data_IF_453634967944
#
_entry.id   IF_453634967944
#
_cell.length_a   1.000
_cell.length_b   1.000
_cell.length_c   1.000
_cell.angle_alpha   90.00
_cell.angle_beta   90.00
_cell.angle_gamma   90.00
#
_symmetry.space_group_name_H-M   'P 1'
#
loop_
_entity.id
_entity.type
_entity.pdbx_description
1 polymer ?
#
# COMPACT_ATOMS: atom_id res chain seq x y z
N UNK A 1 12.33 10.96 -23.29
CA UNK A 1 14.06 10.80 -23.34
C UNK A 1 14.35 11.24 -24.71
N UNK A 2 15.16 12.60 -25.30
CA UNK A 2 15.44 12.48 -25.82
C UNK A 2 15.94 11.76 -27.05
N UNK A 3 15.54 11.54 -28.44
CA UNK A 3 15.60 10.77 -29.26
C UNK A 3 17.07 10.50 -29.62
N UNK A 4 18.00 9.64 -29.37
CA UNK A 4 19.12 8.80 -29.77
C UNK A 4 19.58 8.32 -28.41
N UNK A 5 18.87 8.73 -26.93
CA UNK A 5 19.39 7.82 -26.04
C UNK A 5 20.03 5.90 -26.10
N UNK A 6 21.36 6.32 -25.96
CA UNK A 6 22.16 4.64 -26.31
C UNK A 6 21.49 3.42 -25.68
N UNK A 7 21.40 3.64 -24.13
CA UNK A 7 21.01 2.49 -23.42
C UNK A 7 19.51 2.35 -22.75
N UNK A 8 18.38 2.43 -23.73
CA UNK A 8 17.21 2.42 -23.61
C UNK A 8 17.28 0.85 -22.69
N UNK A 9 17.90 -0.38 -23.07
CA UNK A 9 17.82 -1.32 -22.25
C UNK A 9 18.26 -1.61 -20.71
N UNK A 10 19.02 -0.54 -20.18
CA UNK A 10 19.87 -0.57 -19.30
C UNK A 10 19.30 0.45 -18.43
N UNK A 11 18.40 1.79 -18.78
CA UNK A 11 17.62 2.62 -17.88
C UNK A 11 16.57 1.07 -16.93
N UNK A 12 17.48 1.26 -16.04
CA UNK A 12 17.13 0.04 -14.77
C UNK A 12 15.46 0.33 -14.89
N UNK A 13 14.83 -1.27 -15.35
CA UNK A 13 13.81 -1.50 -14.86
C UNK A 13 13.35 -1.11 -13.43
N UNK A 14 13.88 -0.41 -12.48
CA UNK A 14 13.15 0.18 -11.18
C UNK A 14 12.86 1.28 -11.20
N UNK A 15 12.58 2.22 -12.76
CA UNK A 15 11.65 3.19 -12.86
C UNK A 15 10.77 3.49 -12.32
N UNK A 16 10.49 3.60 -10.85
CA UNK A 16 9.59 3.53 -9.88
C UNK A 16 8.39 3.85 -10.60
N UNK A 17 7.32 2.54 -11.04
CA UNK A 17 5.84 2.71 -11.23
C UNK A 17 5.68 3.59 -12.28
N UNK A 18 5.04 2.77 -13.47
CA UNK A 18 4.45 3.30 -14.71
C UNK A 18 2.81 3.68 -14.04
N UNK A 19 2.58 3.41 -13.04
CA UNK A 19 1.42 3.64 -12.31
C UNK A 19 1.89 5.43 -11.30
N UNK A 20 2.77 5.57 -11.17
CA UNK A 20 3.15 7.08 -10.47
C UNK A 20 3.36 7.68 -11.40
N UNK A 21 3.55 7.43 -12.85
CA UNK A 21 3.37 8.48 -13.80
C UNK A 21 2.26 8.68 -14.30
N UNK A 22 1.87 7.30 -14.52
CA UNK A 22 -0.21 7.37 -14.91
C UNK A 22 -0.46 8.69 -14.34
N UNK A 23 -0.57 8.30 -12.95
CA UNK A 23 -1.41 9.48 -11.88
C UNK A 23 -0.78 10.70 -11.96
N UNK A 24 0.52 10.66 -12.51
CA UNK A 24 0.98 12.09 -12.14
C UNK A 24 0.57 12.82 -13.83
N UNK A 25 0.42 11.87 -14.89
CA UNK A 25 -0.26 12.65 -15.97
C UNK A 25 -1.85 12.69 -15.88
N UNK A 26 -2.60 11.92 -15.09
CA UNK A 26 -4.06 12.33 -15.14
C UNK A 26 -4.19 13.02 -14.48
N UNK A 27 -3.08 14.17 -13.51
CA UNK A 27 -2.91 15.17 -12.61
C UNK A 27 -2.71 16.45 -13.60
N UNK A 28 -1.92 16.05 -14.14
CA UNK A 28 -1.23 17.66 -14.81
C UNK A 28 -2.07 17.36 -16.02
N UNK A 29 -2.56 16.32 -16.74
CA UNK A 29 -3.43 16.39 -17.76
C UNK A 29 -5.05 16.29 -18.00
N UNK A 30 -5.25 17.42 -16.92
CA UNK A 30 -6.55 17.88 -16.56
C UNK A 30 -7.35 19.18 -16.81
N UNK A 31 -6.28 19.93 -18.16
CA UNK A 31 -6.88 20.73 -18.64
C UNK A 31 -6.88 22.09 -18.08
N UNK A 32 -6.65 21.85 -16.65
CA UNK A 32 -6.39 23.18 -15.69
C UNK A 32 -5.59 24.07 -15.25
N UNK A 33 -5.39 25.02 -15.34
CA UNK A 33 -4.47 25.65 -14.55
C UNK A 33 -3.83 24.91 -13.23
N UNK A 34 -3.15 25.06 -12.74
CA UNK A 34 -2.37 24.22 -11.10
C UNK A 34 -2.40 25.06 -10.04
N UNK A 35 -2.53 25.58 -9.30
CA UNK A 35 -2.14 26.41 -7.95
C UNK A 35 -0.87 25.95 -7.71
N UNK A 36 -0.49 25.95 -6.74
CA UNK A 36 0.74 25.37 -5.62
C UNK A 36 0.07 24.59 -4.62
N UNK A 37 -0.99 24.78 -4.51
CA UNK A 37 -1.91 23.80 -3.33
C UNK A 37 -2.47 22.64 -4.00
N UNK A 38 -2.55 22.65 -5.21
CA UNK A 38 -2.86 21.34 -6.25
C UNK A 38 -1.52 21.26 -6.67
N UNK A 39 -0.44 21.39 -6.80
CA UNK A 39 1.15 21.08 -6.46
C UNK A 39 1.45 20.08 -5.36
N UNK A 40 1.32 20.55 -3.93
CA UNK A 40 1.17 20.33 -2.76
C UNK A 40 0.30 19.45 -2.53
N UNK A 41 -0.87 19.11 -2.96
CA UNK A 41 -1.71 17.95 -2.72
C UNK A 41 -0.88 16.84 -3.58
N UNK A 42 -0.88 17.19 -4.78
CA UNK A 42 0.30 16.03 -5.69
C UNK A 42 1.02 15.51 -5.18
N UNK A 43 1.91 16.32 -4.38
CA UNK A 43 3.38 15.22 -4.02
C UNK A 43 2.87 14.61 -2.81
N UNK A 44 1.42 14.77 -2.13
CA UNK A 44 1.09 13.99 -1.08
C UNK A 44 0.14 12.69 -0.99
N UNK A 45 -0.41 12.46 -2.45
CA UNK A 45 -1.12 12.04 -3.22
C UNK A 45 -0.99 10.18 -2.52
N UNK A 46 -1.98 9.87 -2.02
CA UNK A 46 -2.29 8.94 -1.72
C UNK A 46 -2.87 7.43 -2.29
N UNK A 47 -3.64 7.92 -3.57
CA UNK A 47 -4.24 6.86 -4.21
C UNK A 47 -3.48 6.38 -4.80
N UNK A 48 -3.65 4.58 -4.32
CA UNK A 48 -3.44 3.54 -5.50
C UNK A 48 -3.69 3.02 -6.58
N UNK A 49 -3.16 3.88 -7.93
CA UNK A 49 -3.44 3.32 -9.03
C UNK A 49 -3.52 1.33 -9.56
N UNK A 50 -3.02 1.15 -8.70
CA UNK A 50 -2.52 -0.18 -8.38
C UNK A 50 -3.67 -1.14 -8.00
N UNK A 51 -4.14 -0.29 -6.24
CA UNK A 51 -5.53 -0.96 -5.99
C UNK A 51 -6.40 -0.75 -6.99
N UNK A 52 -6.62 0.46 -8.02
CA UNK A 52 -7.95 0.52 -9.13
C UNK A 52 -8.18 -0.76 -9.92
N UNK A 53 -6.82 -0.93 -10.20
CA UNK A 53 -6.94 -2.66 -11.01
C UNK A 53 -6.76 -3.72 -10.43
N UNK A 54 -6.25 -3.86 -9.47
CA UNK A 54 -6.50 -5.09 -8.82
C UNK A 54 -7.74 -5.44 -8.03
N UNK A 55 -8.38 -4.54 -7.29
CA UNK A 55 -9.57 -4.98 -6.38
C UNK A 55 -10.85 -5.18 -7.19
N UNK A 56 -10.88 -4.44 -8.55
CA UNK A 56 -12.23 -5.07 -9.41
C UNK A 56 -12.34 -6.75 -9.88
N UNK A 57 -11.16 -6.99 -9.61
CA UNK A 57 -10.85 -8.33 -10.02
C UNK A 57 -11.57 -9.48 -8.71
N UNK A 58 -11.80 -9.11 -7.46
CA UNK A 58 -12.16 -9.51 -6.69
C UNK A 58 -14.04 -9.38 -6.83
N UNK A 59 -14.46 -8.80 -7.81
CA UNK A 59 -15.72 -8.83 -7.75
C UNK A 59 -16.75 -10.34 -7.69
N UNK A 60 -16.14 -11.00 -8.63
CA UNK A 60 -16.68 -12.45 -8.96
C UNK A 60 -16.10 -13.54 -8.35
N UNK A 61 -15.49 -13.43 -7.01
CA UNK A 61 -14.66 -14.31 -6.49
C UNK A 61 -15.51 -15.87 -6.29
N UNK A 62 -15.16 -17.00 -6.64
CA UNK A 62 -16.17 -18.21 -6.43
C UNK A 62 -15.57 -18.56 -4.66
N UNK A 63 -16.75 -18.89 -3.85
CA UNK A 63 -16.40 -19.44 -2.34
C UNK A 63 -15.43 -18.77 -1.47
N UNK A 64 -16.03 -17.29 -1.48
CA UNK A 64 -15.85 -16.51 -0.61
C UNK A 64 -16.74 -16.17 0.26
N UNK A 65 -16.31 -16.93 1.64
CA UNK A 65 -17.53 -16.03 3.01
C UNK A 65 -16.73 -16.25 4.10
N UNK A 66 -17.87 -15.73 5.19
CA UNK A 66 -17.02 -14.86 6.49
C UNK A 66 -16.71 -13.90 6.44
N UNK A 67 -15.33 -14.03 6.85
CA UNK A 67 -14.22 -12.20 7.14
C UNK A 67 -13.39 -12.17 5.62
N UNK A 68 -13.65 -13.37 4.74
CA UNK A 68 -13.15 -13.13 3.60
C UNK A 68 -14.18 -12.34 2.78
N UNK A 69 -15.70 -12.49 2.84
CA UNK A 69 -16.56 -11.83 1.93
C UNK A 69 -16.93 -10.40 2.94
N UNK A 70 -16.52 -10.08 4.24
CA UNK A 70 -16.51 -8.90 4.94
C UNK A 70 -15.15 -8.13 4.34
N UNK A 71 -14.05 -8.29 4.02
CA UNK A 71 -12.79 -7.94 3.64
C UNK A 71 -12.93 -7.51 2.33
N UNK A 72 -13.56 -8.63 1.64
CA UNK A 72 -14.04 -8.62 0.04
C UNK A 72 -14.76 -7.03 -0.11
N UNK A 73 -15.80 -6.65 0.12
CA UNK A 73 -17.02 -5.99 0.29
C UNK A 73 -16.63 -4.84 0.67
N UNK A 74 -15.47 -4.84 1.90
CA UNK A 74 -15.10 -3.29 2.40
C UNK A 74 -13.68 -2.75 1.18
N UNK A 75 -13.19 -3.56 0.10
CA UNK A 75 -12.58 -3.46 -0.46
C UNK A 75 -12.83 -2.80 -2.09
N UNK A 76 -14.01 -3.77 -2.34
CA UNK A 76 -14.75 -3.19 -3.35
C UNK A 76 -15.48 -1.92 -2.79
N UNK A 77 -15.78 -1.34 -1.81
CA UNK A 77 -16.82 0.00 -1.93
C UNK A 77 -15.41 1.29 -1.41
N UNK A 78 -14.19 0.46 -1.04
CA UNK A 78 -13.45 1.64 -1.23
C UNK A 78 -12.70 2.58 -1.59
N UNK A 79 -12.36 3.59 -1.37
CA UNK A 79 -11.69 4.67 -2.79
C UNK A 79 -10.89 4.53 -3.18
N UNK A 80 -9.69 3.52 -2.81
CA UNK A 80 -8.50 3.28 -2.88
C UNK A 80 -7.35 4.46 -2.80
N UNK A 81 -7.71 5.02 -1.67
CA UNK A 81 -6.55 6.00 -0.70
C UNK A 81 -6.13 5.19 0.19
N UNK A 82 -4.50 5.12 0.09
CA UNK A 82 -3.92 4.53 1.30
C UNK A 82 -3.87 5.58 2.68
N UNK A 83 -4.76 6.01 2.91
CA UNK A 83 -5.10 6.96 4.24
C UNK A 83 -4.19 6.21 5.18
N UNK A 84 -3.46 6.96 6.24
CA UNK A 84 -3.09 6.89 8.05
C UNK A 84 -4.71 5.75 8.41
N UNK A 85 -5.62 6.35 8.61
CA UNK A 85 -6.41 5.63 9.21
C UNK A 85 -7.28 4.67 8.41
N UNK A 86 -7.20 4.44 7.38
CA UNK A 86 -7.92 3.50 6.65
C UNK A 86 -7.63 1.75 7.19
N UNK A 87 -8.82 1.57 6.96
CA UNK A 87 -8.61 -0.21 7.07
C UNK A 87 -8.73 -0.94 5.99
N UNK A 88 -9.28 -0.16 4.87
CA UNK A 88 -8.79 -0.83 3.38
C UNK A 88 -7.81 -0.85 2.76
N UNK A 89 -6.82 0.38 3.24
CA UNK A 89 -5.28 0.39 2.74
C UNK A 89 -4.68 -0.78 3.88
N UNK A 90 -5.12 -1.16 4.91
CA UNK A 90 -4.24 -2.17 5.64
C UNK A 90 -4.53 -3.39 5.19
N UNK A 91 -5.79 -3.70 4.60
CA UNK A 91 -5.81 -4.84 4.39
C UNK A 91 -5.50 -5.31 2.79
N UNK A 92 -5.88 -3.80 1.62
CA UNK A 92 -4.92 -4.01 0.61
C UNK A 92 -3.61 -4.41 0.70
N UNK A 93 -2.89 -3.41 1.12
CA UNK A 93 -1.54 -3.81 1.20
C UNK A 93 -0.97 -4.92 1.62
N UNK A 94 -1.20 -5.92 2.69
CA UNK A 94 -1.01 -6.37 3.02
C UNK A 94 -1.24 -7.79 2.04
N UNK A 95 -2.58 -8.13 1.16
CA UNK A 95 -3.09 -8.51 0.26
C UNK A 95 -2.14 -8.58 -1.24
N UNK A 96 -2.13 -7.34 -1.62
CA UNK A 96 -1.13 -7.10 -2.64
C UNK A 96 0.36 -7.76 -2.34
N UNK A 97 1.39 -7.58 -1.41
CA UNK A 97 1.97 -8.13 -1.09
C UNK A 97 2.25 -9.63 -1.29
N UNK A 98 1.36 -10.07 -1.26
CA UNK A 98 1.38 -12.02 -0.57
C UNK A 98 0.64 -12.08 -2.50
N UNK A 99 0.07 -11.26 -3.28
CA UNK A 99 -0.02 -11.29 -4.83
C UNK A 99 1.07 -11.61 -5.26
N UNK A 100 1.90 -9.77 -5.21
CA UNK A 100 3.05 -10.05 -5.80
C UNK A 100 4.09 -10.97 -5.43
N UNK A 101 4.27 -11.39 -4.48
CA UNK A 101 4.93 -12.78 -3.91
C UNK A 101 4.58 -14.10 -4.68
N UNK A 102 3.47 -14.30 -4.55
CA UNK A 102 3.00 -15.99 -5.21
C UNK A 102 2.71 -15.67 -6.66
N UNK A 103 2.33 -14.48 -7.57
CA UNK A 103 2.88 -14.36 -8.51
C UNK A 103 4.40 -14.65 -9.12
N UNK A 104 5.01 -14.06 -8.48
CA UNK A 104 6.16 -14.21 -8.55
C UNK A 104 6.99 -15.91 -8.64
N UNK A 105 6.25 -16.20 -7.77
CA UNK A 105 6.55 -18.10 -7.57
C UNK A 105 6.05 -18.66 -8.36
N UNK A 106 5.16 -18.57 -9.40
CA UNK A 106 4.57 -18.77 -10.37
C UNK A 106 4.97 -18.48 -11.84
N UNK A 107 5.99 -17.28 -11.84
CA UNK A 107 6.24 -16.69 -12.86
C UNK A 107 7.88 -17.21 -13.20
N UNK A 108 8.73 -16.94 -12.18
CA UNK A 108 9.83 -17.24 -11.80
C UNK A 108 10.40 -18.44 -11.68
N UNK A 109 11.18 -19.10 -12.69
CA UNK A 109 11.62 -20.47 -12.20
C UNK A 109 12.90 -20.21 -10.96
N UNK A 110 12.73 -21.41 -10.69
CA UNK A 110 13.22 -22.01 -9.12
C UNK A 110 14.80 -21.37 -9.11
N UNK A 111 15.26 -21.55 -10.10
CA UNK A 111 17.06 -21.47 -10.48
C UNK A 111 17.65 -19.20 -10.87
N UNK A 112 16.25 -19.03 -10.35
CA UNK A 112 16.19 -17.90 -10.96
C UNK A 112 15.92 -17.06 -9.68
N UNK A 113 15.18 -17.36 -8.63
CA UNK A 113 14.57 -16.70 -7.59
C UNK A 113 15.73 -15.96 -6.67
N UNK A 114 16.84 -16.38 -6.84
CA UNK A 114 17.90 -15.49 -5.85
C UNK A 114 18.43 -14.12 -6.77
N UNK A 115 18.35 -14.26 -7.97
CA UNK A 115 18.87 -13.87 -8.69
C UNK A 115 17.52 -12.09 -9.57
N UNK A 116 16.31 -12.97 -9.24
CA UNK A 116 14.77 -11.84 -9.69
C UNK A 116 14.20 -11.93 -8.11
N UNK A 117 14.54 -10.99 -7.10
CA UNK A 117 13.97 -10.80 -5.93
C UNK A 117 12.54 -10.09 -6.08
N UNK A 118 12.05 -9.56 -7.16
CA UNK A 118 10.72 -8.71 -7.63
C UNK A 118 10.41 -8.73 -8.88
N UNK A 119 9.26 -8.70 -9.17
CA UNK A 119 8.96 -8.73 -10.23
C UNK A 119 7.35 -7.14 -10.62
N UNK A 120 7.52 -6.53 -11.24
CA UNK A 120 7.25 -5.33 -11.50
C UNK A 120 5.22 -5.54 -11.34
N UNK A 121 4.82 -4.26 -10.47
CA UNK A 121 3.41 -4.51 -10.16
C UNK A 121 2.73 -4.65 -11.98
N UNK A 122 2.88 -3.50 -12.58
CA UNK A 122 2.02 -3.84 -13.69
C UNK A 122 2.08 -4.74 -14.57
N UNK A 123 3.04 -5.35 -14.64
CA UNK A 123 3.45 -6.64 -15.21
C UNK A 123 2.48 -8.02 -14.50
N UNK A 124 2.43 -8.06 -13.25
CA UNK A 124 1.83 -8.42 -11.99
C UNK A 124 0.06 -8.34 -12.49
N UNK A 125 -0.47 -7.08 -12.47
CA UNK A 125 -1.30 -6.18 -13.17
C UNK A 125 -2.04 -7.31 -14.57
N UNK A 126 -0.72 -7.02 -15.42
CA UNK A 126 -1.34 -7.96 -16.68
C UNK A 126 -1.26 -8.74 -16.89
N UNK A 127 -0.37 -9.95 -16.12
CA UNK A 127 -1.18 -11.22 -15.96
C UNK A 127 -2.26 -11.47 -15.13
N UNK A 128 -2.96 -11.09 -14.23
CA UNK A 128 -3.97 -11.38 -13.71
C UNK A 128 -4.97 -10.55 -14.43
N UNK A 129 -5.07 -9.51 -15.46
CA UNK A 129 -6.52 -9.02 -15.72
C UNK A 129 -6.30 -10.23 -16.76
N UNK A 130 -5.60 -10.67 -17.89
CA UNK A 130 -5.23 -11.71 -18.89
C UNK A 130 -4.54 -12.66 -18.31
N UNK A 131 -5.28 -13.45 -17.72
CA UNK A 131 -4.61 -14.51 -16.78
C UNK A 131 -4.72 -15.77 -18.24
N UNK A 132 -3.05 -16.15 -18.09
CA UNK A 132 -2.69 -17.54 -19.31
C UNK A 132 -2.42 -19.15 -18.74
N UNK A 133 -1.82 -20.08 -19.28
CA UNK A 133 -1.83 -20.96 -18.65
C UNK A 133 -0.56 -21.13 -17.37
N UNK A 134 0.27 -19.97 -17.24
CA UNK A 134 0.92 -20.01 -16.06
C UNK A 134 0.03 -20.32 -14.52
N UNK A 135 -1.25 -20.21 -15.29
CA UNK A 135 -2.25 -19.88 -13.84
C UNK A 135 -2.85 -21.47 -13.71
N UNK A 136 -2.18 -22.60 -14.60
CA UNK A 136 -2.98 -23.98 -14.82
C UNK A 136 -3.61 -24.20 -16.39
N UNK A 137 -4.33 -25.27 -16.05
CA UNK A 137 -5.47 -25.76 -17.02
C UNK A 137 -6.53 -25.04 -17.31
N UNK A 138 -7.04 -24.15 -16.48
CA UNK A 138 -8.25 -23.52 -16.27
C UNK A 138 -7.38 -22.07 -15.80
N UNK A 139 -6.97 -21.15 -16.63
CA UNK A 139 -6.19 -19.89 -16.10
C UNK A 139 -6.72 -18.66 -15.10
N UNK A 140 -8.64 -18.66 -15.19
CA UNK A 140 -9.49 -17.81 -14.62
C UNK A 140 -9.52 -18.49 -13.36
N UNK A 141 -9.29 -19.78 -13.02
CA UNK A 141 -10.01 -20.39 -11.69
C UNK A 141 -8.81 -20.45 -11.18
N UNK A 142 -7.64 -20.43 -11.55
CA UNK A 142 -6.02 -20.09 -11.07
C UNK A 142 -5.78 -19.31 -10.16
N UNK A 143 -6.14 -17.86 -11.15
CA UNK A 143 -6.11 -16.33 -10.83
C UNK A 143 -6.77 -16.14 -9.74
N UNK A 144 -8.33 -16.63 -10.02
CA UNK A 144 -9.37 -16.63 -9.01
C UNK A 144 -8.86 -16.81 -7.68
N UNK A 145 -8.43 -18.23 -7.36
CA UNK A 145 -7.96 -19.34 -6.44
C UNK A 145 -6.63 -18.32 -5.76
N UNK A 146 -5.69 -17.81 -6.52
CA UNK A 146 -4.73 -16.93 -6.01
C UNK A 146 -5.02 -15.58 -5.47
N UNK A 147 -6.32 -15.15 -6.21
CA UNK A 147 -6.18 -13.78 -5.46
C UNK A 147 -6.88 -14.01 -4.04
N UNK A 148 -7.91 -15.03 -3.67
CA UNK A 148 -8.69 -15.39 -2.87
C UNK A 148 -8.11 -16.07 -1.80
N UNK A 149 -6.74 -16.85 -1.88
CA UNK A 149 -6.07 -17.53 -0.96
C UNK A 149 -5.04 -16.20 -0.52
N UNK A 150 -4.45 -15.48 -1.64
CA UNK A 150 -3.58 -14.36 -0.87
C UNK A 150 -4.70 -13.50 -0.09
N UNK A 151 -5.64 -13.32 -0.19
CA UNK A 151 -6.35 -12.61 1.07
C UNK A 151 -7.05 -12.73 1.98
N UNK A 152 -7.23 -14.66 2.18
CA UNK A 152 -7.11 -15.53 3.26
C UNK A 152 -6.26 -15.20 4.13
N UNK A 153 -5.04 -15.08 3.12
CA UNK A 153 -3.51 -15.12 4.22
C UNK A 153 -3.25 -14.05 4.58
N UNK A 154 -3.31 -12.58 3.88
CA UNK A 154 -3.82 -11.86 4.60
C UNK A 154 -4.08 -11.34 5.56
N UNK A 155 -5.61 -11.30 5.98
CA UNK A 155 -6.42 -11.57 7.14
C UNK A 155 -5.47 -12.66 8.13
N UNK A 156 -5.44 -13.79 8.08
CA UNK A 156 -4.14 -13.88 8.92
C UNK A 156 -2.87 -13.12 9.65
N UNK A 157 -2.62 -12.68 8.52
CA UNK A 157 -1.71 -12.09 8.74
C UNK A 157 -1.77 -10.47 9.79
N UNK A 158 -2.85 -9.73 9.19
CA UNK A 158 -2.87 -8.69 10.11
C UNK A 158 -4.09 -9.31 11.09
N UNK A 159 -4.69 -10.02 11.15
CA UNK A 159 -4.86 -10.85 12.87
C UNK A 159 -4.02 -11.23 13.67
N UNK A 160 -3.21 -11.51 13.44
CA UNK A 160 -1.46 -11.87 14.20
C UNK A 160 -1.11 -10.47 14.37
N UNK A 161 -0.98 -9.72 13.79
CA UNK A 161 -0.15 -8.33 13.68
C UNK A 161 -0.93 -7.21 14.95
N UNK A 162 -2.10 -7.19 14.26
CA UNK A 162 -2.51 -6.63 15.56
C UNK A 162 -3.18 -7.30 16.38
N UNK A 163 -2.94 -8.48 17.03
CA UNK A 163 -3.70 -9.74 17.72
C UNK A 163 -5.17 -9.42 18.35
N UNK A 164 -6.14 -9.10 17.19
CA UNK A 164 -7.31 -8.83 16.85
C UNK A 164 -8.15 -9.68 15.49
N UNK A 165 -8.99 -10.15 15.62
CA UNK A 165 -9.78 -10.03 14.41
C UNK A 165 -10.64 -9.01 14.03
N UNK A 166 -10.85 -8.12 14.86
CA UNK A 166 -11.75 -6.87 14.50
C UNK A 166 -10.49 -6.16 13.53
N UNK A 167 -11.52 -6.48 12.67
CA UNK A 167 -10.98 -5.72 11.05
C UNK A 167 -10.70 -3.99 11.44
N UNK A 168 -11.73 -3.67 11.92
CA UNK A 168 -11.85 -2.34 12.26
C UNK A 168 -11.01 -1.16 13.05
N UNK A 169 -9.74 -2.18 13.66
CA UNK A 169 -8.17 -1.86 14.91
C UNK A 169 -7.64 -1.73 13.33
N UNK A 170 -7.51 -2.44 12.46
CA UNK A 170 -6.62 -2.58 11.85
C UNK A 170 -5.65 -1.24 10.65
N UNK A 171 -5.96 -0.41 11.68
CA UNK A 171 -5.05 1.12 10.84
C UNK A 171 -3.60 0.63 10.14
N UNK A 172 -3.85 1.03 9.02
CA UNK A 172 -2.88 1.50 8.01
C UNK A 172 -2.00 1.50 8.54
N UNK A 173 -1.65 3.14 9.29
CA UNK A 173 -0.72 4.23 9.87
C UNK A 173 -0.11 3.50 11.15
N UNK A 174 -1.15 2.59 11.63
CA UNK A 174 -0.26 2.13 13.16
C UNK A 174 1.07 1.91 12.69
N UNK A 175 1.38 1.97 14.71
CA UNK A 175 2.86 1.46 15.18
C UNK A 175 2.84 0.27 14.48
N UNK A 176 2.03 -0.74 14.52
CA UNK A 176 2.10 -1.88 14.68
C UNK A 176 2.50 -2.44 12.73
N UNK A 177 2.40 -1.60 11.95
CA UNK A 177 2.04 -2.03 10.64
C UNK A 177 2.91 -0.64 9.57
N UNK A 178 2.19 0.26 9.58
CA UNK A 178 2.76 1.47 8.40
C UNK A 178 3.26 2.52 8.92
N UNK A 179 4.24 2.67 10.10
CA UNK A 179 4.59 3.97 10.10
C UNK A 179 5.83 4.25 10.03
N UNK A 180 6.10 5.64 9.87
CA UNK A 180 7.53 5.68 9.67
C UNK A 180 7.92 6.94 10.70
N UNK A 181 8.96 6.52 11.57
CA UNK A 181 9.41 7.21 12.77
C UNK A 181 10.73 7.52 12.24
N UNK A 182 10.95 8.99 12.41
CA UNK A 182 11.94 9.52 12.38
C UNK A 182 12.43 9.84 13.68
N UNK A 183 13.90 9.24 13.60
CA UNK A 183 14.73 8.95 15.00
C UNK A 183 15.68 10.65 14.50
N UNK A 184 15.49 11.11 16.06
CA UNK A 184 16.61 11.90 15.62
C UNK A 184 18.45 11.53 16.10
N UNK A 185 19.36 11.32 15.43
CA UNK A 185 20.94 10.99 15.66
C UNK A 185 21.21 11.13 17.05
N UNK A 186 20.72 11.89 17.73
CA UNK A 186 20.94 11.93 19.42
C UNK A 186 19.72 11.44 19.88
N UNK A 187 18.81 11.10 19.55
CA UNK A 187 17.49 10.40 20.22
C UNK A 187 18.29 9.89 21.37
N UNK A 188 19.46 9.06 21.71
CA UNK A 188 20.21 8.21 22.58
C UNK A 188 20.85 8.82 23.57
N UNK A 189 21.08 9.87 23.29
CA UNK A 189 22.02 11.20 23.89
C UNK A 189 20.76 11.65 25.15
N UNK A 190 19.19 12.07 24.94
CA UNK A 190 18.28 12.56 25.51
C UNK A 190 17.71 11.35 26.17
N UNK A 191 17.98 11.17 27.34
CA UNK A 191 17.24 10.66 28.48
C UNK A 191 15.98 11.21 28.82
N UNK A 192 14.86 10.57 29.11
CA UNK A 192 13.53 10.80 29.70
C UNK A 192 13.51 12.18 30.68
N UNK A 193 14.62 11.81 31.46
CA UNK A 193 14.35 13.02 32.93
C UNK A 193 15.70 13.45 32.77
N UNK A 194 16.32 14.23 31.53
CA UNK A 194 17.26 15.12 31.33
C UNK A 194 16.40 16.50 30.62
N UNK A 195 16.69 17.85 31.04
CA UNK A 195 15.93 19.25 30.72
C UNK A 195 15.66 19.17 29.13
N UNK A 196 16.79 19.13 28.29
CA UNK A 196 16.56 19.16 27.26
C UNK A 196 15.71 18.16 26.16
N UNK A 197 15.27 17.08 27.10
CA UNK A 197 13.74 16.37 26.94
C UNK A 197 12.32 17.32 26.30
N UNK A 198 12.51 18.45 27.47
CA UNK A 198 11.64 19.11 27.71
C UNK A 198 11.26 20.29 26.32
N UNK A 199 12.13 20.41 25.59
CA UNK A 199 12.64 21.24 24.87
C UNK A 199 11.90 20.76 23.19
N UNK A 200 12.90 19.84 22.61
CA UNK A 200 12.04 18.98 21.90
C UNK A 200 10.45 18.78 21.67
N UNK A 201 9.79 19.12 22.44
CA UNK A 201 8.16 18.93 22.56
C UNK A 201 7.53 20.46 21.71
N UNK A 202 8.90 21.34 20.80
CA UNK A 202 8.06 22.77 20.47
C UNK A 202 8.73 22.69 18.93
N UNK A 203 8.52 21.66 18.09
CA UNK A 203 8.58 21.92 17.18
C UNK A 203 7.08 21.45 16.55
N UNK A 204 6.28 22.28 15.59
CA UNK A 204 5.09 22.44 15.33
C UNK A 204 4.08 21.24 15.78
N UNK A 205 3.46 21.25 16.56
CA UNK A 205 2.16 20.05 16.39
C UNK A 205 1.02 20.63 16.05
N UNK A 206 0.91 20.10 14.51
CA UNK A 206 -0.57 20.46 14.24
C UNK A 206 -1.86 19.83 14.92
N UNK A 207 -1.98 21.21 15.59
CA UNK A 207 -3.27 20.48 16.97
C UNK A 207 -4.83 20.70 16.27
N UNK A 208 -5.57 20.12 15.84
CA UNK A 208 -6.49 20.79 16.25
C UNK A 208 -7.49 19.47 17.40
N UNK A 209 -7.95 19.78 18.60
CA UNK A 209 -8.97 19.60 19.00
C UNK A 209 -9.07 18.50 19.87
N UNK A 210 -8.73 18.03 21.27
CA UNK A 210 -10.40 18.23 22.25
C UNK A 210 -9.90 18.49 24.16
N UNK A 211 -10.98 19.36 24.16
CA UNK A 211 -10.80 19.69 25.64
C UNK A 211 -11.24 19.24 26.64
N UNK A 212 -10.70 19.70 27.65
CA UNK A 212 -10.87 18.63 29.09
C UNK A 212 -10.31 20.07 30.15
N UNK A 213 -11.42 20.63 30.80
CA UNK A 213 -10.38 21.27 31.83
C UNK A 213 -10.63 20.79 33.30
N UNK A 214 -9.21 20.56 33.82
CA UNK A 214 -8.83 20.48 35.43
C UNK A 214 -8.47 21.22 35.41
N UNK A 215 -8.39 22.48 36.86
CA UNK A 215 -8.40 23.24 38.01
C UNK A 215 -7.13 22.99 38.60
N UNK A 216 -6.35 24.17 38.70
CA UNK A 216 -6.06 24.69 40.03
C UNK A 216 -4.89 23.38 41.50
N UNK A 217 -3.93 23.49 41.68
CA UNK A 217 -3.77 24.76 42.10
C UNK A 217 -2.20 24.65 43.00
N UNK A 218 -0.78 25.46 42.84
CA UNK A 218 -0.10 26.02 43.97
C UNK A 218 1.25 25.00 43.10
#
# INVERSE_FOLDING_TARGET
MPDGYEHWDALHYTWGDQMRAARVEEVLGAGRHLTTVDMMELQMDELSVAARNLVPLLRNLPDVDGEIATAQAKLLDWDHILGRDSIEAAIYVSWERLLLQRVHDIIVPGEAHDYISRINTKRMIDWLVAPDGRFGTDPIAGRDALLRDSLTEALTNLTERFGTTDMNRWRYGDTKFKHALIRHPMSSAVNPGSPVAAQCRTLPTWRLWWNRPQHRKW
#
